data_IF_663316480009
#
_entry.id   IF_663316480009
#
_cell.length_a   1.000
_cell.length_b   1.000
_cell.length_c   1.000
_cell.angle_alpha   90.00
_cell.angle_beta   90.00
_cell.angle_gamma   90.00
#
_symmetry.space_group_name_H-M   'P 1'
#
loop_
_entity.id
_entity.type
_entity.pdbx_description
1 polymer ?
#
# COMPACT_ATOMS: atom_id res chain seq x y z
N UNK A 1 7.03 21.76 -1.41
CA UNK A 1 6.98 20.54 -2.16
C UNK A 1 5.72 19.95 -3.18
N UNK A 2 5.76 19.46 -4.16
CA UNK A 2 5.04 19.21 -4.84
C UNK A 2 4.53 17.67 -4.68
N UNK A 3 3.90 16.69 -4.58
CA UNK A 3 3.73 15.21 -4.68
C UNK A 3 2.81 15.06 -5.46
N UNK A 4 3.51 14.37 -6.55
CA UNK A 4 3.08 13.69 -7.42
C UNK A 4 2.56 12.85 -7.43
N UNK A 5 1.11 12.37 -7.96
CA UNK A 5 0.05 11.15 -8.37
C UNK A 5 1.41 9.74 -8.80
N UNK A 6 1.22 8.64 -7.77
CA UNK A 6 2.02 7.31 -8.72
C UNK A 6 1.34 7.05 -9.26
N UNK A 7 1.23 6.77 -10.41
CA UNK A 7 0.57 6.57 -11.38
C UNK A 7 0.57 4.86 -11.79
N UNK A 8 1.71 3.88 -11.45
CA UNK A 8 1.64 2.67 -11.76
C UNK A 8 0.99 1.76 -11.02
N UNK A 9 0.28 2.69 -9.55
CA UNK A 9 -0.43 1.74 -8.54
C UNK A 9 -1.87 2.25 -9.08
N UNK A 10 -3.01 1.11 -8.83
CA UNK A 10 -4.36 1.08 -8.97
C UNK A 10 -5.20 2.53 -8.10
N UNK A 11 -5.66 3.34 -8.03
CA UNK A 11 -6.16 4.79 -7.79
C UNK A 11 -6.44 4.05 -5.84
N UNK A 12 -6.11 4.99 -4.82
CA UNK A 12 -6.61 4.48 -3.48
C UNK A 12 -7.84 4.79 -3.44
N UNK A 13 -8.89 4.54 -2.99
CA UNK A 13 -10.24 4.72 -2.89
C UNK A 13 -10.06 5.79 -1.80
N UNK A 14 -11.00 6.84 -1.87
CA UNK A 14 -10.88 8.56 -1.02
C UNK A 14 -12.29 8.65 -0.03
N UNK A 15 -13.24 7.41 -0.25
CA UNK A 15 -14.23 7.66 0.48
C UNK A 15 -14.11 7.52 2.06
N UNK A 16 -14.73 8.03 2.81
CA UNK A 16 -14.50 7.47 4.46
C UNK A 16 -14.74 6.35 4.81
N UNK A 17 -13.75 5.86 5.83
CA UNK A 17 -13.89 4.16 6.27
C UNK A 17 -13.09 3.70 5.17
N UNK A 18 -12.37 3.64 4.13
CA UNK A 18 -11.39 3.41 3.41
C UNK A 18 -10.14 3.00 4.74
N UNK A 19 -9.90 1.63 4.36
CA UNK A 19 -8.58 1.47 4.99
C UNK A 19 -7.27 0.64 4.31
N UNK A 20 -6.16 0.75 5.07
CA UNK A 20 -5.33 -0.34 4.03
C UNK A 20 -4.40 -1.24 5.36
N UNK A 21 -4.46 -2.31 5.21
CA UNK A 21 -3.62 -3.29 5.76
C UNK A 21 -2.37 -3.57 5.34
N UNK A 22 -0.88 -3.58 6.39
CA UNK A 22 0.17 -4.32 5.40
C UNK A 22 0.77 -5.01 6.17
N UNK A 23 2.06 -5.88 5.95
CA UNK A 23 2.41 -7.20 6.60
C UNK A 23 3.71 -6.80 5.83
N UNK A 24 4.69 -7.12 6.80
CA UNK A 24 6.28 -7.46 6.39
C UNK A 24 6.46 -8.80 6.92
N UNK A 25 6.97 -9.54 5.88
CA UNK A 25 7.04 -11.09 6.09
C UNK A 25 8.67 -11.46 4.90
N UNK A 26 9.05 -12.23 5.11
CA UNK A 26 10.07 -12.88 4.35
C UNK A 26 10.11 -14.29 3.57
N UNK A 27 9.23 -14.20 2.84
CA UNK A 27 8.93 -15.78 2.04
C UNK A 27 10.45 -16.12 1.25
N UNK A 28 10.50 -17.30 1.38
CA UNK A 28 11.95 -18.01 1.03
C UNK A 28 12.97 -17.27 0.68
N UNK A 29 13.02 -16.18 2.31
CA UNK A 29 14.39 -15.72 2.36
C UNK A 29 14.49 -13.78 1.92
N UNK A 30 13.29 -13.63 0.99
CA UNK A 30 13.47 -12.48 0.44
C UNK A 30 12.78 -11.74 1.21
N UNK A 31 13.24 -10.42 1.68
CA UNK A 31 12.40 -9.63 2.19
C UNK A 31 11.13 -8.82 1.61
N UNK A 32 9.64 -9.10 1.92
CA UNK A 32 8.62 -8.42 1.24
C UNK A 32 7.89 -7.44 2.17
N UNK A 33 7.20 -6.54 1.61
CA UNK A 33 5.77 -5.77 1.61
C UNK A 33 4.76 -5.75 1.22
N UNK A 34 3.88 -6.52 1.76
CA UNK A 34 2.57 -6.70 1.40
C UNK A 34 1.43 -5.47 1.53
N UNK A 35 0.70 -4.63 1.03
CA UNK A 35 0.33 -3.75 1.14
C UNK A 35 -1.39 -4.13 0.50
N UNK A 36 -2.74 -3.99 1.24
CA UNK A 36 -3.67 -4.47 0.74
C UNK A 36 -4.69 -3.20 1.07
N UNK A 37 -5.03 -2.44 0.15
CA UNK A 37 -5.97 -1.39 0.49
C UNK A 37 -6.79 -1.22 -0.81
N UNK A 38 -8.18 -0.63 -0.53
CA UNK A 38 -9.51 -0.31 -1.25
C UNK A 38 -8.57 0.41 -2.82
N UNK A 39 -9.58 -0.09 -3.67
CA UNK A 39 -9.70 0.48 -4.63
C UNK A 39 -10.45 0.92 -5.67
N UNK A 40 -12.13 -0.08 -5.22
CA UNK A 40 -13.33 0.31 -5.80
C UNK A 40 -14.39 0.15 -4.51
N UNK A 41 -15.27 1.21 -4.82
CA UNK A 41 -16.66 0.67 -4.42
C UNK A 41 -17.66 -0.25 -5.07
N UNK A 42 -18.36 -1.01 -5.10
CA UNK A 42 -18.66 -1.83 -5.42
C UNK A 42 -20.14 -0.92 -5.16
N UNK A 43 -21.08 -0.43 -6.01
CA UNK A 43 -22.12 0.49 -5.62
C UNK A 43 -23.29 0.07 -4.19
N UNK A 44 -23.61 -1.30 -4.94
CA UNK A 44 -24.60 -1.74 -3.66
C UNK A 44 -24.56 -2.71 -2.78
N UNK A 45 -23.06 -3.26 -2.24
CA UNK A 45 -23.04 -4.53 -1.08
C UNK A 45 -21.76 -4.19 -0.37
N UNK A 46 -21.65 -4.32 0.95
CA UNK A 46 -20.58 -4.29 1.51
C UNK A 46 -20.54 -6.37 1.09
N UNK A 47 -19.18 -6.03 -0.11
CA UNK A 47 -18.10 -6.23 0.27
C UNK A 47 -17.34 -4.82 -0.53
N UNK A 48 -16.47 -4.22 -0.10
CA UNK A 48 -15.50 -3.15 -1.12
C UNK A 48 -14.63 -4.43 -1.80
N UNK A 49 -13.78 -3.72 -2.96
CA UNK A 49 -13.04 -4.24 -3.34
C UNK A 49 -11.36 -3.65 -3.11
N UNK A 50 -10.81 -4.90 -2.66
CA UNK A 50 -9.21 -4.59 -2.46
C UNK A 50 -8.13 -5.22 -3.52
N UNK A 51 -6.86 -4.45 -3.66
CA UNK A 51 -5.98 -5.15 -4.19
C UNK A 51 -5.08 -5.22 -3.00
N UNK A 52 -3.85 -5.93 -3.64
CA UNK A 52 -3.29 -6.64 -2.80
C UNK A 52 -1.74 -5.88 -3.68
N UNK A 53 -0.74 -5.54 -3.45
CA UNK A 53 0.90 -4.69 -4.07
C UNK A 53 1.51 -5.50 -3.23
N UNK A 54 2.81 -5.80 -3.77
CA UNK A 54 4.13 -6.79 -2.82
C UNK A 54 5.33 -5.51 -3.34
N UNK A 55 5.77 -4.80 -2.41
CA UNK A 55 7.18 -4.14 -2.48
C UNK A 55 7.91 -4.92 -2.24
N UNK A 56 9.28 -4.99 -2.65
CA UNK A 56 10.53 -5.45 -2.84
C UNK A 56 11.73 -4.87 -2.57
N UNK A 57 13.12 -5.00 -2.02
CA UNK A 57 14.02 -4.70 -2.06
C UNK A 57 15.24 -5.27 -2.82
N UNK A 58 16.25 -5.62 -3.19
CA UNK A 58 17.35 -5.72 -3.59
C UNK A 58 18.64 -5.95 -2.70
N UNK A 59 19.50 -6.54 -2.93
CA UNK A 59 21.23 -6.29 -2.16
C UNK A 59 21.65 -4.98 -1.64
N UNK A 60 21.46 -4.30 -2.54
CA UNK A 60 22.05 -2.79 -2.63
C UNK A 60 21.24 -2.16 -2.31
N UNK A 61 19.97 -1.95 -2.04
CA UNK A 61 18.80 -1.03 -1.97
C UNK A 61 17.67 -2.29 -0.93
N UNK A 62 18.01 -2.00 0.01
CA UNK A 62 16.89 -2.94 1.05
C UNK A 62 15.49 -2.35 0.92
N UNK A 63 14.62 -2.98 1.37
CA UNK A 63 13.10 -2.55 1.24
C UNK A 63 12.93 -2.01 2.61
N UNK A 64 12.76 -0.87 2.84
CA UNK A 64 12.43 -0.03 3.90
C UNK A 64 11.31 0.42 3.57
N UNK A 65 10.50 0.53 4.92
CA UNK A 65 9.07 1.15 5.38
C UNK A 65 8.64 2.32 6.44
N UNK A 66 8.34 3.02 6.47
CA UNK A 66 7.72 4.28 8.02
C UNK A 66 6.23 4.25 7.96
N UNK A 67 5.51 3.54 8.87
CA UNK A 67 4.37 3.99 8.94
C UNK A 67 4.32 4.81 10.55
N UNK A 68 3.77 6.15 9.98
CA UNK A 68 2.80 6.65 11.13
C UNK A 68 1.89 7.38 10.80
N UNK A 69 1.05 8.19 11.86
CA UNK A 69 -0.18 8.86 11.55
C UNK A 69 -0.38 9.72 10.66
N UNK A 70 -1.11 9.94 9.72
CA UNK A 70 -1.22 10.83 8.87
C UNK A 70 -1.11 12.35 9.04
N UNK A 71 -1.34 12.71 10.06
CA UNK A 71 -1.68 14.00 10.67
C UNK A 71 -0.08 14.40 11.67
N UNK A 72 0.94 13.54 11.72
CA UNK A 72 2.06 13.16 12.45
C UNK A 72 3.03 13.90 10.94
N UNK A 73 2.85 12.59 10.05
CA UNK A 73 3.16 13.22 8.59
C UNK A 73 2.98 14.05 7.68
N UNK A 74 2.02 14.94 7.72
CA UNK A 74 1.56 15.91 7.33
C UNK A 74 2.28 17.18 7.94
N UNK A 75 2.18 17.00 9.69
CA UNK A 75 2.83 18.32 9.89
C UNK A 75 4.39 17.87 9.66
N UNK A 76 5.42 16.93 10.08
CA UNK A 76 6.71 17.00 9.77
C UNK A 76 6.93 17.41 8.08
N UNK A 77 6.51 17.21 7.47
CA UNK A 77 6.87 18.16 6.07
C UNK A 77 5.63 19.64 6.04
N UNK A 78 5.78 20.20 6.98
CA UNK A 78 4.88 21.44 7.49
C UNK A 78 4.00 21.88 6.29
N UNK A 79 2.68 20.34 5.61
CA UNK A 79 1.59 20.40 5.20
C UNK A 79 0.60 20.06 5.95
N UNK A 80 0.57 19.85 7.25
CA UNK A 80 -0.70 20.00 8.04
C UNK A 80 -2.12 20.69 7.59
N UNK A 81 -1.86 21.78 7.17
CA UNK A 81 -2.55 22.49 6.28
C UNK A 81 -2.90 22.63 4.79
N UNK A 82 -2.20 21.55 4.48
CA UNK A 82 -2.15 21.14 2.74
C UNK A 82 -3.40 20.31 2.61
N UNK A 83 -4.36 20.02 1.48
CA UNK A 83 -5.76 19.21 0.98
C UNK A 83 -4.82 18.07 -0.03
N UNK A 84 -4.13 17.47 1.00
CA UNK A 84 -3.40 16.06 0.48
C UNK A 84 -4.79 14.85 0.22
N UNK A 85 -5.31 14.43 -0.35
CA UNK A 85 -6.12 13.72 -0.68
C UNK A 85 -5.77 12.21 -0.36
N UNK A 86 -6.49 11.37 0.23
CA UNK A 86 -5.85 9.82 0.23
C UNK A 86 -5.32 9.49 -0.95
N UNK A 87 -4.50 8.57 -1.55
CA UNK A 87 -3.78 8.38 -2.23
C UNK A 87 -2.23 7.81 -2.41
N UNK A 88 -1.56 7.16 -3.66
CA UNK A 88 -0.52 7.09 -3.79
C UNK A 88 0.05 8.23 -4.68
N UNK A 89 1.48 8.45 -3.72
CA UNK A 89 2.11 9.62 -3.76
C UNK A 89 3.62 9.15 -4.28
N UNK A 90 4.38 9.72 -5.47
CA UNK A 90 5.74 9.45 -5.58
C UNK A 90 6.12 10.79 -4.89
N UNK A 91 7.31 10.53 -3.89
CA UNK A 91 8.08 11.65 -3.52
C UNK A 91 9.38 11.45 -4.16
N UNK A 92 9.95 10.78 -4.65
CA UNK A 92 11.06 10.55 -5.53
C UNK A 92 11.21 9.28 -6.50
N UNK A 93 11.86 9.33 -7.67
CA UNK A 93 12.07 7.99 -8.31
C UNK A 93 13.53 8.41 -8.95
N UNK A 94 14.07 7.20 -8.61
CA UNK A 94 15.92 7.39 -9.00
C UNK A 94 15.40 6.04 -10.52
N UNK A 95 16.79 5.91 -10.63
CA UNK A 95 17.41 4.25 -11.64
C UNK A 95 17.34 3.60 -11.08
N UNK A 96 17.70 3.49 -9.27
CA UNK A 96 17.66 2.27 -9.09
C UNK A 96 16.41 1.56 -7.62
N UNK A 97 15.67 3.11 -7.38
CA UNK A 97 14.70 2.95 -6.27
C UNK A 97 13.72 3.76 -6.56
N UNK A 98 12.91 3.47 -6.27
CA UNK A 98 11.30 4.44 -5.88
C UNK A 98 11.03 4.81 -4.45
N UNK A 99 10.92 6.00 -4.04
CA UNK A 99 10.11 6.39 -2.97
C UNK A 99 8.45 6.78 -2.71
N UNK A 100 7.18 5.59 -2.69
CA UNK A 100 6.04 6.18 -2.71
C UNK A 100 5.63 6.25 -1.45
N UNK A 101 4.91 7.31 -1.31
CA UNK A 101 4.23 7.76 -0.07
C UNK A 101 2.54 7.14 -0.17
N UNK A 102 1.48 5.65 0.18
CA UNK A 102 0.44 5.89 0.19
C UNK A 102 -0.06 6.73 1.41
N UNK A 103 -0.65 7.40 1.61
CA UNK A 103 -1.82 8.41 2.22
C UNK A 103 -3.31 7.72 2.53
N UNK A 104 -3.19 7.13 3.18
CA UNK A 104 -4.40 7.36 4.03
C UNK A 104 -5.09 8.08 4.38
N UNK A 105 -6.69 7.56 4.53
CA UNK A 105 -7.36 8.33 5.92
C UNK A 105 -6.77 8.93 7.35
N UNK A 106 -6.05 7.77 7.66
CA UNK A 106 -5.77 7.78 8.78
C UNK A 106 -3.68 7.69 9.19
N UNK A 107 -3.56 6.74 8.28
CA UNK A 107 -2.22 6.35 8.21
C UNK A 107 -1.00 6.82 6.81
N UNK A 108 -0.02 7.38 6.89
CA UNK A 108 0.70 7.78 6.01
C UNK A 108 2.05 6.35 5.85
N UNK A 109 1.78 5.85 4.51
CA UNK A 109 3.18 4.56 4.81
C UNK A 109 4.28 5.31 3.42
N UNK A 110 5.21 4.90 3.88
CA UNK A 110 6.15 6.36 2.83
C UNK A 110 6.79 4.30 2.88
N UNK A 111 7.75 4.07 1.43
CA UNK A 111 7.62 2.68 1.18
C UNK A 111 9.55 3.11 0.33
N UNK A 112 10.33 2.61 0.59
CA UNK A 112 11.32 3.02 -0.14
C UNK A 112 11.55 1.28 -0.88
N UNK A 113 11.25 1.28 -2.44
CA UNK A 113 11.69 -0.27 -2.82
C UNK A 113 11.99 0.03 -4.45
N UNK A 114 12.82 -1.46 -4.32
CA UNK A 114 13.22 -0.85 -6.17
C UNK A 114 12.82 -1.78 -7.29
N UNK A 115 11.26 -2.75 -6.72
CA UNK A 115 10.18 -3.09 -7.55
C UNK A 115 9.51 -3.71 -6.74
N UNK A 116 7.99 -3.74 -7.41
CA UNK A 116 6.67 -4.02 -6.91
C UNK A 116 6.07 -4.88 -8.12
N UNK A 117 5.45 -5.83 -7.52
CA UNK A 117 3.83 -6.86 -8.03
C UNK A 117 2.87 -6.26 -7.30
N UNK A 118 1.59 -6.38 -8.62
CA UNK A 118 0.47 -6.02 -8.91
C UNK A 118 -0.18 -8.06 -8.04
N UNK A 119 -0.67 -7.86 -7.15
CA UNK A 119 -1.46 -10.06 -7.19
C UNK A 119 -2.16 -9.88 -7.63
N UNK A 120 -2.88 -10.50 -8.65
CA UNK A 120 -3.75 -10.76 -9.21
C UNK A 120 -4.96 -11.15 -8.13
N UNK A 121 -6.24 -10.32 -8.69
CA UNK A 121 -7.73 -10.69 -7.73
C UNK A 121 -8.18 -9.70 -6.90
N UNK A 122 -8.89 -8.87 -7.26
CA UNK A 122 -9.77 -7.95 -6.37
C UNK A 122 -10.18 -8.63 -5.37
N UNK A 123 -9.81 -8.37 -4.18
CA UNK A 123 -10.83 -8.98 -2.90
C UNK A 123 -11.33 -8.39 -2.57
N UNK A 124 -13.11 -9.17 -2.86
CA UNK A 124 -14.26 -8.60 -1.87
C UNK A 124 -14.05 -9.07 -0.61
N UNK A 125 -13.81 -7.86 -0.02
CA UNK A 125 -13.97 -8.31 1.94
C UNK A 125 -14.86 -6.63 2.58
N UNK A 126 -14.87 -7.07 3.72
CA UNK A 126 -15.42 -6.39 4.42
C UNK A 126 -14.54 -5.04 5.37
N UNK A 127 -13.29 -5.56 5.36
CA UNK A 127 -12.35 -4.82 5.63
C UNK A 127 -10.74 -4.98 4.90
N UNK A 128 -9.83 -4.51 5.38
CA UNK A 128 -7.95 -4.52 4.48
C UNK A 128 -7.59 -5.72 5.29
N UNK A 129 -8.14 -5.74 6.68
CA UNK A 129 -7.50 -7.06 7.08
C UNK A 129 -7.97 -8.27 7.09
N UNK A 130 -9.21 -8.35 6.59
CA UNK A 130 -9.99 -9.64 5.87
C UNK A 130 -9.63 -9.97 4.93
N UNK A 131 -9.12 -8.96 3.87
CA UNK A 131 -8.72 -8.79 2.25
C UNK A 131 -7.51 -9.78 2.56
N UNK A 132 -6.47 -9.54 3.41
CA UNK A 132 -4.98 -9.57 3.50
C UNK A 132 -5.02 -10.87 3.94
N UNK A 133 -5.79 -11.33 5.29
CA UNK A 133 -5.67 -12.37 5.66
C UNK A 133 -5.83 -13.02 4.27
N UNK A 134 -7.18 -13.24 3.73
CA UNK A 134 -7.88 -14.35 2.39
C UNK A 134 -6.57 -14.45 1.62
N UNK A 135 -5.93 -13.41 1.56
CA UNK A 135 -4.35 -13.59 0.45
C UNK A 135 -3.21 -14.37 1.17
N UNK A 136 -3.04 -14.32 2.20
CA UNK A 136 -2.01 -15.05 3.28
C UNK A 136 -1.99 -16.58 2.87
N UNK A 137 -3.67 -16.69 3.26
CA UNK A 137 -4.29 -18.06 3.30
C UNK A 137 -3.80 -18.81 1.62
N UNK A 138 -4.13 -17.58 0.64
CA UNK A 138 -3.99 -18.27 -0.72
C UNK A 138 -2.69 -19.43 -1.22
N UNK A 139 -1.62 -18.00 -0.57
CA UNK A 139 -0.60 -18.04 -0.70
C UNK A 139 -0.21 -19.46 0.14
N UNK A 140 -0.10 -19.48 1.40
CA UNK A 140 0.07 -21.07 1.92
C UNK A 140 -0.67 -21.93 1.18
N UNK A 141 -1.94 -22.50 0.65
CA UNK A 141 -2.66 -23.11 -0.10
C UNK A 141 -1.53 -23.58 -1.26
N UNK A 142 -1.30 -22.74 -1.84
CA UNK A 142 -0.40 -22.35 -3.25
C UNK A 142 0.92 -23.50 -2.77
N UNK A 143 1.35 -22.92 -1.67
CA UNK A 143 2.79 -23.33 -1.33
C UNK A 143 2.82 -25.35 -0.55
N UNK A 144 1.81 -25.43 -0.50
CA UNK A 144 1.75 -26.70 -0.15
C UNK A 144 1.20 -27.82 -1.27
N UNK A 145 0.67 -27.37 -2.50
CA UNK A 145 0.69 -28.38 -3.68
C UNK A 145 2.07 -28.70 -4.62
#
# INVERSE_FOLDING_TARGET
MILKRFSELPALETEPGTDCSFISHNPNGEPLLTVVYATKRDFLSVPKTYTAVQFKGNDTIPLEFHSVSRQDYLEQLELANSWFKSGAYEIEKTKDYTIVLLLTNDRALEIIFTGFELLEGGYHSVDSQTALFRLLDRDVAASQM
#
